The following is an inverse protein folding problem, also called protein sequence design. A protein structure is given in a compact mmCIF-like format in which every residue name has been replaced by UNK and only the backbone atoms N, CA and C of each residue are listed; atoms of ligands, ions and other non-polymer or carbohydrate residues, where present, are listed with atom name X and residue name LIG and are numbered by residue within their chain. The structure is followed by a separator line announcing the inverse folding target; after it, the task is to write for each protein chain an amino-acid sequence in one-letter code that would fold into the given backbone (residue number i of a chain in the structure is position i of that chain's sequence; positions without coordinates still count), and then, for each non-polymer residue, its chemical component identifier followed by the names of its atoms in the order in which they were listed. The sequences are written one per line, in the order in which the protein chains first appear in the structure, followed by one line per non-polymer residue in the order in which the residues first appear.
data_IF_122384859849
#
_entry.id   IF_122384859849
#
_cell.length_a   1.000
_cell.length_b   1.000
_cell.length_c   1.000
_cell.angle_alpha   90.00
_cell.angle_beta   90.00
_cell.angle_gamma   90.00
#
_symmetry.space_group_name_H-M   'P 1'
#
loop_
_entity.id
_entity.type
_entity.pdbx_description
1 polymer ?
#
# COMPACT_ATOMS: atom_id res chain seq x y z
N UNK A 1 -16.38 -5.00 -29.45
CA UNK A 1 -15.59 -5.55 -29.02
C UNK A 1 -14.28 -6.02 -29.86
N UNK A 2 -14.16 -5.76 -31.14
CA UNK A 2 -13.45 -5.53 -32.03
C UNK A 2 -12.37 -4.69 -31.80
N UNK A 3 -12.84 -3.50 -31.47
CA UNK A 3 -12.14 -2.16 -30.99
C UNK A 3 -11.38 -2.02 -29.92
N UNK A 4 -12.22 -2.58 -28.79
CA UNK A 4 -10.86 -3.24 -27.58
C UNK A 4 -9.95 -4.60 -28.22
N UNK A 5 -10.05 -5.25 -28.85
CA UNK A 5 -9.11 -6.28 -29.06
C UNK A 5 -8.41 -5.65 -29.93
N UNK A 6 -8.45 -4.36 -30.92
CA UNK A 6 -7.21 -3.56 -31.23
C UNK A 6 -6.68 -2.75 -30.41
N UNK A 7 -7.36 -2.28 -29.61
CA UNK A 7 -6.74 -1.68 -28.71
C UNK A 7 -5.62 -2.06 -27.42
N UNK A 8 -6.06 -3.21 -27.16
CA UNK A 8 -5.11 -4.24 -26.26
C UNK A 8 -4.21 -4.34 -27.34
N UNK A 9 -3.89 -5.20 -28.40
CA UNK A 9 -3.33 -5.50 -29.76
C UNK A 9 -2.44 -4.67 -30.19
N UNK A 10 -2.45 -2.85 -29.91
CA UNK A 10 -1.64 -2.50 -29.56
C UNK A 10 -0.53 -1.55 -28.66
N UNK A 11 -1.37 -2.43 -27.83
CA UNK A 11 -0.42 -2.85 -26.23
C UNK A 11 0.52 -3.66 -26.03
N UNK A 12 0.22 -5.04 -26.62
CA UNK A 12 1.10 -6.14 -26.28
C UNK A 12 2.39 -5.89 -27.07
N UNK A 13 3.11 -4.89 -28.01
CA UNK A 13 3.74 -5.03 -28.50
C UNK A 13 4.77 -3.41 -28.45
N UNK A 14 5.75 -2.78 -27.90
CA UNK A 14 6.28 -1.37 -28.38
C UNK A 14 7.67 -1.55 -28.62
N UNK A 15 7.97 -0.49 -29.88
CA UNK A 15 9.48 -0.17 -29.73
C UNK A 15 10.40 -0.06 -28.71
N UNK A 16 11.26 -0.72 -28.67
CA UNK A 16 12.37 -0.81 -27.46
C UNK A 16 12.79 0.63 -27.14
N UNK A 17 13.26 1.42 -28.31
CA UNK A 17 13.89 3.18 -28.11
C UNK A 17 13.26 3.98 -27.09
N UNK A 18 12.07 3.82 -27.67
CA UNK A 18 11.01 4.78 -26.46
C UNK A 18 10.86 4.23 -24.82
N UNK A 19 11.37 3.00 -25.18
CA UNK A 19 11.10 2.38 -23.65
C UNK A 19 12.60 2.47 -23.32
N UNK A 20 13.56 2.29 -23.44
CA UNK A 20 14.75 2.55 -23.13
C UNK A 20 15.08 4.20 -22.87
N UNK A 21 14.47 4.90 -22.92
CA UNK A 21 14.77 6.42 -23.09
C UNK A 21 13.91 6.72 -21.66
N UNK A 22 12.76 6.12 -21.24
CA UNK A 22 11.53 6.35 -20.30
C UNK A 22 12.31 5.24 -19.08
N UNK A 23 12.89 4.36 -19.35
CA UNK A 23 14.03 3.33 -18.04
C UNK A 23 15.00 4.22 -18.20
N UNK A 24 15.83 4.79 -18.72
CA UNK A 24 16.55 5.66 -18.21
C UNK A 24 16.64 7.03 -17.61
N UNK A 25 15.30 7.59 -17.97
CA UNK A 25 14.76 8.60 -17.06
C UNK A 25 14.10 8.23 -15.57
N UNK A 26 13.63 7.03 -15.61
CA UNK A 26 13.26 6.60 -14.14
C UNK A 26 14.31 6.28 -13.22
N UNK A 27 15.57 5.74 -14.29
CA UNK A 27 16.80 5.69 -13.36
C UNK A 27 17.56 6.59 -12.66
N UNK A 28 17.86 7.62 -13.88
CA UNK A 28 18.24 9.30 -13.50
C UNK A 28 16.96 10.02 -12.12
N UNK A 29 15.66 9.74 -12.25
CA UNK A 29 15.12 10.08 -11.22
C UNK A 29 15.57 9.01 -10.13
N UNK A 30 15.48 8.07 -9.68
CA UNK A 30 15.91 7.33 -8.72
C UNK A 30 17.33 7.61 -7.84
N UNK A 31 18.26 7.58 -8.98
CA UNK A 31 19.40 7.98 -8.32
C UNK A 31 19.99 9.76 -7.69
N UNK A 32 18.57 10.63 -8.04
CA UNK A 32 18.89 11.78 -7.57
C UNK A 32 18.43 11.38 -5.90
N UNK A 33 17.53 11.11 -5.99
CA UNK A 33 17.31 10.43 -4.26
C UNK A 33 17.80 10.46 -3.62
N UNK A 34 18.21 10.91 -2.55
CA UNK A 34 19.28 10.70 -1.73
C UNK A 34 18.45 9.75 -0.40
N UNK A 35 16.98 9.50 -0.54
CA UNK A 35 16.99 8.21 0.57
C UNK A 35 16.96 7.23 0.18
N UNK A 36 17.59 6.80 -0.91
CA UNK A 36 17.24 5.37 -1.66
C UNK A 36 15.97 4.85 -2.00
N UNK A 37 14.84 5.22 -2.07
CA UNK A 37 13.34 5.21 -2.34
C UNK A 37 12.86 5.36 -3.64
N UNK A 38 12.98 4.46 -4.48
CA UNK A 38 12.81 4.81 -5.98
C UNK A 38 10.79 4.83 -6.23
N UNK A 39 10.61 4.02 -5.14
CA UNK A 39 8.89 3.58 -5.05
C UNK A 39 8.17 4.23 -3.99
N UNK A 40 6.77 3.83 -3.69
CA UNK A 40 5.86 4.24 -2.70
C UNK A 40 6.53 3.69 -0.77
N UNK A 41 6.35 4.37 -0.22
CA UNK A 41 7.05 4.21 1.07
C UNK A 41 6.02 3.36 1.58
N UNK A 42 6.24 2.50 2.28
CA UNK A 42 5.55 1.29 3.18
C UNK A 42 5.09 2.17 5.29
N UNK A 43 6.10 2.99 5.22
CA UNK A 43 5.84 3.21 6.59
C UNK A 43 7.34 2.59 7.77
N UNK A 44 7.52 1.61 6.83
CA UNK A 44 8.67 0.51 7.74
C UNK A 44 10.05 0.67 7.06
N UNK A 45 10.67 1.53 8.15
CA UNK A 45 11.86 1.88 7.42
C UNK A 45 12.77 1.19 7.31
N UNK A 46 12.92 -0.17 7.73
CA UNK A 46 13.53 -1.63 7.58
C UNK A 46 13.36 -2.31 6.10
N UNK A 47 11.86 -2.39 6.27
CA UNK A 47 11.66 -2.99 4.93
C UNK A 47 11.55 -1.86 3.49
N UNK A 48 11.08 -0.65 3.81
CA UNK A 48 11.53 0.60 2.81
C UNK A 48 12.93 0.58 1.94
N UNK A 49 13.82 -0.05 3.58
CA UNK A 49 15.26 0.17 2.94
C UNK A 49 15.88 -0.80 2.02
N UNK A 50 15.39 -2.03 2.26
CA UNK A 50 15.31 -3.61 1.62
C UNK A 50 14.53 -3.41 0.16
N UNK A 51 13.20 -2.87 0.33
CA UNK A 51 13.03 -2.95 -1.17
C UNK A 51 12.98 -2.24 -2.03
N UNK A 52 13.53 -0.51 -1.47
CA UNK A 52 13.38 0.63 -2.18
C UNK A 52 12.10 1.17 -2.38
N UNK A 53 10.88 0.90 -1.43
CA UNK A 53 9.85 1.11 -1.94
C UNK A 53 8.65 0.50 -2.66
N UNK A 54 7.74 0.08 -2.57
CA UNK A 54 6.70 -0.38 -3.31
C UNK A 54 6.50 0.09 -4.92
N UNK A 55 7.12 -0.79 -5.87
CA UNK A 55 6.84 -0.05 -7.32
C UNK A 55 6.30 -0.47 -7.62
N UNK A 56 5.69 0.34 -8.70
CA UNK A 56 4.66 0.74 -9.86
C UNK A 56 4.21 -0.45 -10.34
N UNK A 57 2.64 -1.32 -10.55
CA UNK A 57 2.75 -2.40 -11.35
C UNK A 57 3.32 -3.47 -10.70
N UNK A 58 3.83 -3.68 -9.40
CA UNK A 58 3.97 -4.96 -8.85
C UNK A 58 2.74 -5.27 -7.87
N UNK A 59 3.07 -6.73 -8.13
CA UNK A 59 1.81 -7.39 -7.41
C UNK A 59 2.51 -7.83 -6.00
N UNK A 60 2.38 -7.63 -4.41
CA UNK A 60 2.76 -7.93 -3.48
C UNK A 60 2.07 -8.68 -2.89
N UNK A 61 2.87 -10.29 -2.52
CA UNK A 61 1.72 -11.09 -1.69
C UNK A 61 2.38 -11.06 -0.06
N UNK A 62 1.53 -10.82 0.55
CA UNK A 62 2.04 -11.40 2.01
C UNK A 62 1.31 -12.15 2.48
N UNK A 63 1.96 -12.95 3.18
CA UNK A 63 1.48 -14.69 3.89
C UNK A 63 1.98 -13.99 5.27
N UNK A 64 1.07 -14.83 5.52
CA UNK A 64 1.24 -15.31 7.71
C UNK A 64 0.11 -16.21 7.81
N UNK A 65 1.16 -17.20 8.90
CA UNK A 65 -0.08 -18.22 10.08
C UNK A 65 -1.20 -17.70 10.51
N UNK A 66 -2.46 -17.86 10.61
CA UNK A 66 -3.58 -17.47 11.42
C UNK A 66 -3.28 -16.93 12.57
N UNK A 67 -3.67 -15.96 13.30
CA UNK A 67 -3.25 -14.56 14.38
C UNK A 67 -1.92 -14.24 14.64
N UNK A 68 -1.49 -14.14 13.28
CA UNK A 68 0.53 -13.69 13.53
C UNK A 68 0.04 -12.34 13.15
N UNK A 69 -1.27 -11.34 12.77
CA UNK A 69 -1.08 -10.13 12.66
C UNK A 69 -0.80 -9.98 11.39
N UNK A 70 -1.26 -10.57 10.63
CA UNK A 70 -1.38 -9.90 9.09
C UNK A 70 -2.36 -9.00 8.85
N UNK A 71 -3.45 -9.03 9.19
CA UNK A 71 -4.50 -7.84 9.04
C UNK A 71 -3.63 -6.57 9.60
N UNK A 72 -3.31 -6.52 10.88
CA UNK A 72 -2.75 -5.75 11.65
C UNK A 72 -1.78 -4.53 10.55
N UNK A 73 -0.89 -5.66 10.21
CA UNK A 73 0.13 -5.26 9.31
C UNK A 73 -0.33 -4.63 8.10
N UNK A 74 -0.66 -5.25 7.27
CA UNK A 74 -1.42 -4.51 5.93
C UNK A 74 -2.16 -3.28 6.45
N UNK A 75 -3.19 -3.06 7.49
CA UNK A 75 -3.84 -2.02 7.65
C UNK A 75 -2.53 -1.26 8.47
N UNK A 76 -1.70 -1.48 8.86
CA UNK A 76 -0.63 -0.28 9.33
C UNK A 76 0.13 0.56 8.16
N UNK A 77 0.29 -0.78 7.42
CA UNK A 77 0.99 0.22 6.04
C UNK A 77 0.38 1.03 5.29
N UNK A 78 -1.41 0.42 4.93
CA UNK A 78 -2.48 1.39 4.17
C UNK A 78 -2.59 2.77 4.98
N UNK A 79 -2.41 2.65 6.49
CA UNK A 79 -2.59 4.01 7.24
C UNK A 79 -1.72 4.89 6.69
N UNK A 80 -0.21 4.29 6.70
CA UNK A 80 0.94 4.99 6.97
C UNK A 80 0.88 6.04 5.33
N UNK A 81 0.73 4.75 4.26
CA UNK A 81 0.46 5.44 2.97
C UNK A 81 -0.44 6.18 2.59
N UNK A 82 -1.42 6.21 3.10
CA UNK A 82 -2.83 6.96 3.45
C UNK A 82 -2.85 8.26 4.20
N UNK A 83 -2.45 8.43 5.15
CA UNK A 83 -2.57 9.37 6.15
C UNK A 83 -0.63 10.15 6.34
N UNK A 84 -0.02 9.26 6.14
CA UNK A 84 1.25 9.64 6.35
C UNK A 84 2.18 10.03 5.40
N UNK A 85 1.73 9.71 4.01
CA UNK A 85 2.36 9.86 2.53
C UNK A 85 1.59 10.36 1.61
N UNK A 86 -0.04 10.61 2.17
CA UNK A 86 -1.06 11.07 1.51
C UNK A 86 -1.80 10.56 0.09
N UNK A 87 -1.03 9.08 -0.19
CA UNK A 87 -1.68 8.57 -1.12
C UNK A 87 -2.78 8.07 -1.18
N UNK A 88 -3.44 7.74 -2.46
CA UNK A 88 -4.70 7.25 -2.10
C UNK A 88 -4.52 5.49 -2.20
N UNK A 89 -5.78 4.80 -0.96
CA UNK A 89 -5.39 3.65 -0.97
C UNK A 89 -6.90 2.84 -1.08
N UNK A 90 -6.85 2.03 -1.99
CA UNK A 90 -8.32 0.80 -1.73
C UNK A 90 -8.08 -0.49 -1.08
N UNK A 91 -9.00 -0.72 0.10
CA UNK A 91 -8.72 -1.50 0.46
C UNK A 91 -10.14 -2.57 0.26
N UNK A 92 -9.75 -4.01 -0.23
CA UNK A 92 -11.00 -4.95 -0.57
C UNK A 92 -11.13 -5.86 0.36
N UNK A 93 -12.15 -6.27 1.35
CA UNK A 93 -12.07 -7.58 2.30
C UNK A 93 -12.74 -8.36 2.14
N UNK A 94 -12.66 -9.79 2.04
CA UNK A 94 -13.33 -10.75 2.27
C UNK A 94 -13.61 -11.84 2.60
N UNK A 95 -12.89 -11.24 4.23
CA UNK A 95 -12.89 -12.00 5.31
C UNK A 95 -13.44 -10.72 6.57
N UNK A 96 -13.63 -9.66 6.33
CA UNK A 96 -13.63 -8.70 7.65
C UNK A 96 -14.81 -7.80 6.99
N UNK A 97 -15.78 -7.42 7.54
CA UNK A 97 -16.80 -6.30 7.14
C UNK A 97 -15.70 -4.74 7.15
N UNK A 98 -16.28 -3.81 6.04
CA UNK A 98 -15.91 -2.35 6.45
C UNK A 98 -16.06 -2.22 7.98
N UNK A 99 -16.76 -2.30 8.88
CA UNK A 99 -16.85 -1.50 9.94
C UNK A 99 -15.83 -2.48 11.18
N UNK A 100 -15.45 -3.55 10.68
CA UNK A 100 -13.85 -4.10 11.61
C UNK A 100 -13.08 -3.85 11.46
N UNK A 101 -12.94 -3.47 9.76
CA UNK A 101 -11.39 -3.07 9.51
C UNK A 101 -11.40 -1.45 9.38
N UNK A 102 -12.17 -0.35 9.78
CA UNK A 102 -12.26 0.84 9.96
C UNK A 102 -12.36 0.82 11.50
N UNK A 103 -12.94 -0.12 12.68
CA UNK A 103 -12.67 0.11 13.75
C UNK A 103 -10.87 -0.60 14.52
N UNK A 104 -10.10 -1.55 13.46
CA UNK A 104 -9.02 -1.71 13.81
C UNK A 104 -8.46 -0.38 13.24
N UNK A 105 -8.69 0.20 12.08
CA UNK A 105 -7.91 1.46 11.78
C UNK A 105 -7.77 2.31 13.25
N UNK A 106 -9.15 2.69 13.77
CA UNK A 106 -9.09 3.66 14.67
C UNK A 106 -8.44 3.03 16.48
N UNK A 107 -8.29 2.08 16.42
CA UNK A 107 -7.71 1.01 17.04
C UNK A 107 -6.15 1.47 17.09
N UNK A 108 -5.45 1.54 15.77
CA UNK A 108 -4.02 1.40 15.30
C UNK A 108 -3.44 3.38 15.64
N UNK A 109 -4.84 3.81 15.12
CA UNK A 109 -4.27 5.27 15.08
C UNK A 109 -4.49 5.92 16.51
N UNK A 110 -5.41 6.07 16.90
CA UNK A 110 -5.43 6.09 18.13
C UNK A 110 -5.12 5.60 19.49
N UNK A 111 -3.95 4.28 19.51
CA UNK A 111 -3.59 3.23 20.12
C UNK A 111 -4.65 3.20 21.32
N UNK A 112 -6.26 2.64 20.71
CA UNK A 112 -6.99 2.51 21.55
C UNK A 112 -7.51 1.21 22.20
N UNK A 113 -7.22 0.23 22.60
CA UNK A 113 -7.34 -1.34 22.97
C UNK A 113 -8.64 -1.59 21.92
N UNK A 114 -9.09 -2.64 21.31
CA UNK A 114 -9.91 -2.99 20.45
C UNK A 114 -10.82 -3.58 21.35
N UNK A 115 -10.78 -3.87 22.69
CA UNK A 115 -11.68 -4.42 23.56
C UNK A 115 -12.86 -3.38 23.61
N UNK A 116 -12.07 -2.29 24.00
CA UNK A 116 -12.89 -0.77 24.45
C UNK A 116 -13.32 -0.41 23.28
N UNK A 117 -12.93 -0.51 22.24
CA UNK A 117 -13.68 -0.09 21.13
C UNK A 117 -14.93 -0.58 20.75
N UNK A 118 -15.18 -2.28 21.05
CA UNK A 118 -15.88 -3.32 21.14
C UNK A 118 -17.06 -3.45 22.42
N UNK A 119 -16.69 -2.72 23.60
CA UNK A 119 -17.22 -2.38 24.79
C UNK A 119 -18.05 -0.80 24.84
N UNK A 120 -17.83 0.13 23.56
CA UNK A 120 -18.47 1.29 23.75
C UNK A 120 -17.79 1.97 24.40
N UNK A 121 -16.23 1.83 25.59
CA UNK A 121 -15.84 2.11 26.61
C UNK A 121 -14.77 3.66 25.82
N UNK A 122 -15.06 4.21 24.70
CA UNK A 122 -14.41 5.08 23.74
C UNK A 122 -14.29 6.37 24.27
N UNK A 123 -15.74 7.15 24.57
CA UNK A 123 -16.47 7.93 25.21
C UNK A 123 -15.87 8.73 26.31
N UNK A 124 -15.02 8.09 26.98
CA UNK A 124 -14.82 8.83 28.00
C UNK A 124 -13.09 8.91 28.06
N UNK A 125 -12.60 8.15 27.35
CA UNK A 125 -10.72 8.26 27.52
C UNK A 125 -10.04 8.31 25.84
N UNK A 126 -10.83 8.63 25.59
CA UNK A 126 -9.91 7.97 24.06
C UNK A 126 -10.11 9.01 22.97
N UNK A 127 -11.09 10.02 22.94
CA UNK A 127 -11.57 10.85 22.04
C UNK A 127 -11.18 12.33 23.19
#
# INVERSE_FOLDING_TARGET
LFEISQQNMKKDYTQINPVIDEAYKLIQKAAARTDGLSGLESGFTKLDKMTSGWQNSDLIIIAARPAMGKTAFVLSMAKNIAVDYRNPVALFSLEMSNVQLVNRLIANVCEIPSEKIKSGQMATTGL
#
